data_IF_720564055418
#
_entry.id   IF_720564055418
#
_cell.length_a   1.000
_cell.length_b   1.000
_cell.length_c   1.000
_cell.angle_alpha   90.00
_cell.angle_beta   90.00
_cell.angle_gamma   90.00
#
_symmetry.space_group_name_H-M   'P 1'
#
loop_
_entity.id
_entity.type
_entity.pdbx_description
1 polymer ?
#
# COMPACT_ATOMS: atom_id res chain seq x y z
N UNK A 1 -31.22 13.27 -2.98
CA UNK A 1 -30.61 14.14 -3.64
C UNK A 1 -29.63 14.31 -2.40
N UNK A 2 -29.89 13.95 -0.93
CA UNK A 2 -29.45 14.21 0.38
C UNK A 2 -27.81 13.42 0.62
N UNK A 3 -27.99 12.08 0.15
CA UNK A 3 -26.55 11.68 -0.10
C UNK A 3 -25.80 11.76 -0.91
N UNK A 4 -26.05 12.75 -2.03
CA UNK A 4 -25.06 13.07 -2.84
C UNK A 4 -24.67 14.24 -2.15
N UNK A 5 -25.29 15.17 -1.75
CA UNK A 5 -24.83 16.40 -0.91
C UNK A 5 -24.26 16.09 0.36
N UNK A 6 -24.27 15.27 0.91
CA UNK A 6 -22.87 14.34 1.81
C UNK A 6 -21.92 13.91 1.63
N UNK A 7 -22.05 13.24 0.22
CA UNK A 7 -20.63 12.92 -0.35
C UNK A 7 -19.96 14.17 -0.82
N UNK A 8 -21.00 14.82 -1.52
CA UNK A 8 -19.82 16.43 -1.59
C UNK A 8 -19.47 16.94 -0.78
N UNK A 9 -20.37 17.13 0.36
CA UNK A 9 -19.88 17.97 1.70
C UNK A 9 -18.62 17.06 1.96
N UNK A 10 -18.73 16.05 2.41
CA UNK A 10 -17.27 15.19 3.13
C UNK A 10 -16.12 14.87 2.10
N UNK A 11 -16.13 14.68 0.86
CA UNK A 11 -15.04 14.85 -0.36
C UNK A 11 -14.83 16.57 -0.14
N UNK A 12 -15.80 17.73 -0.21
CA UNK A 12 -14.90 19.05 -0.49
C UNK A 12 -14.46 19.27 0.71
N UNK A 13 -14.75 18.66 2.11
CA UNK A 13 -14.25 19.12 3.21
C UNK A 13 -12.92 18.03 3.05
N UNK A 14 -12.77 16.94 3.03
CA UNK A 14 -11.37 16.70 2.93
C UNK A 14 -10.59 17.46 2.12
N UNK A 15 -10.96 17.61 0.91
CA UNK A 15 -10.42 18.01 -0.37
C UNK A 15 -9.82 19.50 0.26
N UNK A 16 -10.56 20.32 0.96
CA UNK A 16 -9.96 21.57 1.80
C UNK A 16 -9.04 21.13 2.87
N UNK A 17 -9.16 20.45 3.58
CA UNK A 17 -8.54 19.68 5.04
C UNK A 17 -6.78 19.26 4.04
N UNK A 18 -6.90 18.79 2.95
CA UNK A 18 -5.73 18.49 2.35
C UNK A 18 -5.21 19.81 1.37
N UNK A 19 -5.86 20.57 1.21
CA UNK A 19 -5.00 21.58 0.74
C UNK A 19 -4.89 22.38 1.39
N UNK A 20 -5.42 22.50 2.85
CA UNK A 20 -4.93 23.10 4.32
C UNK A 20 -3.40 22.83 5.25
N UNK A 21 -3.48 21.21 5.19
CA UNK A 21 -1.99 20.37 5.79
C UNK A 21 -0.67 20.46 5.02
N UNK A 22 -1.42 20.37 3.19
CA UNK A 22 -0.01 20.43 2.66
C UNK A 22 1.08 21.22 3.22
N UNK A 23 2.00 20.91 3.05
CA UNK A 23 3.56 21.83 2.93
C UNK A 23 3.79 22.40 1.50
N UNK A 24 4.15 23.75 1.27
CA UNK A 24 4.15 24.08 0.18
C UNK A 24 5.69 23.87 -0.41
N UNK A 25 5.53 23.63 -2.26
CA UNK A 25 7.13 23.47 -2.40
C UNK A 25 8.28 23.63 -1.80
N UNK A 26 9.56 23.62 -1.74
CA UNK A 26 10.50 24.49 -1.48
C UNK A 26 10.88 25.53 -2.52
N UNK A 27 11.28 27.00 -1.42
CA UNK A 27 11.63 27.80 -3.09
C UNK A 27 12.81 27.62 -4.12
N UNK A 28 13.88 26.88 -3.54
CA UNK A 28 14.97 26.68 -3.94
C UNK A 28 15.01 25.86 -5.36
N UNK A 29 13.72 25.29 -5.15
CA UNK A 29 13.39 23.65 -6.20
C UNK A 29 14.69 22.52 -5.60
N UNK A 30 14.85 22.88 -4.65
CA UNK A 30 15.65 21.66 -3.29
C UNK A 30 15.08 20.20 -3.18
N UNK A 31 15.66 19.33 -2.88
CA UNK A 31 14.56 18.30 -2.59
C UNK A 31 14.65 18.48 -0.78
N UNK A 32 13.47 17.75 -0.29
CA UNK A 32 13.29 18.15 0.80
C UNK A 32 14.42 17.10 1.83
N UNK A 33 14.56 16.97 2.78
CA UNK A 33 15.09 16.39 3.80
C UNK A 33 14.44 14.91 3.70
N UNK A 34 15.04 13.99 3.85
CA UNK A 34 14.37 12.68 3.52
C UNK A 34 12.93 11.95 4.64
N UNK A 35 12.93 12.84 5.66
CA UNK A 35 12.03 12.90 6.87
C UNK A 35 11.10 13.75 6.30
N UNK A 36 10.87 14.68 6.15
CA UNK A 36 10.61 15.27 5.55
C UNK A 36 9.67 15.06 4.20
N UNK A 37 9.99 14.81 3.11
CA UNK A 37 9.39 13.81 2.53
C UNK A 37 8.85 12.84 2.30
N UNK A 38 9.00 11.85 3.33
CA UNK A 38 8.66 10.15 3.66
C UNK A 38 7.11 10.76 4.54
N UNK A 39 7.64 11.70 5.09
CA UNK A 39 6.68 12.19 6.54
C UNK A 39 5.24 12.41 5.50
N UNK A 40 5.43 13.79 5.03
CA UNK A 40 4.55 14.62 3.37
C UNK A 40 3.88 13.87 2.69
N UNK A 41 4.85 12.73 2.18
CA UNK A 41 4.46 11.36 1.51
C UNK A 41 3.17 10.41 1.64
N UNK A 42 3.47 10.11 3.16
CA UNK A 42 2.64 9.46 3.92
C UNK A 42 0.89 9.61 3.92
N UNK A 43 1.58 11.20 4.95
CA UNK A 43 0.16 12.41 5.28
C UNK A 43 -0.40 12.06 4.08
N UNK A 44 -0.05 12.42 2.21
CA UNK A 44 -0.84 12.37 1.52
C UNK A 44 -1.29 11.08 1.12
N UNK A 45 -0.76 10.26 1.34
CA UNK A 45 -1.54 8.61 1.04
C UNK A 45 -2.81 8.49 2.50
N UNK A 46 -2.38 8.71 2.86
CA UNK A 46 -3.61 8.41 4.30
C UNK A 46 -4.53 9.45 3.87
N UNK A 47 -4.43 11.10 3.56
CA UNK A 47 -5.56 11.85 3.53
C UNK A 47 -6.26 11.38 2.01
N UNK A 48 -5.64 11.13 0.97
CA UNK A 48 -6.20 10.59 -0.03
C UNK A 48 -6.82 9.29 0.24
N UNK A 49 -6.33 8.08 0.60
CA UNK A 49 -6.58 6.63 0.63
C UNK A 49 -8.34 6.86 1.72
N UNK A 50 -8.32 7.94 2.35
CA UNK A 50 -9.28 7.60 3.49
C UNK A 50 -10.65 8.81 2.94
N UNK A 51 -10.29 9.59 1.94
CA UNK A 51 -11.02 10.73 1.90
C UNK A 51 -12.63 10.47 1.10
N UNK A 52 -11.86 9.37 -0.32
CA UNK A 52 -13.19 9.34 -0.91
C UNK A 52 -14.01 7.77 -0.32
N UNK A 53 -13.33 7.25 0.31
CA UNK A 53 -14.07 6.09 0.93
C UNK A 53 -14.98 6.57 2.13
N UNK A 54 -14.32 7.23 2.79
CA UNK A 54 -15.52 7.53 3.78
C UNK A 54 -16.75 8.66 3.38
N UNK A 55 -16.51 9.24 2.27
CA UNK A 55 -17.33 10.41 1.55
C UNK A 55 -18.54 9.58 1.02
N UNK A 56 -17.77 8.17 0.04
CA UNK A 56 -18.98 7.17 0.20
C UNK A 56 -19.56 6.10 1.02
N UNK A 57 -18.99 5.87 1.99
CA UNK A 57 -19.68 5.04 3.91
C UNK A 57 -20.51 6.31 4.19
N UNK A 58 -19.94 7.80 4.29
CA UNK A 58 -20.95 8.06 4.61
C UNK A 58 -22.45 8.56 3.95
N UNK A 59 -22.35 8.02 2.56
CA UNK A 59 -23.51 8.39 1.56
C UNK A 59 -24.18 7.28 1.85
N UNK A 60 -23.33 5.95 2.09
CA UNK A 60 -24.37 4.56 1.95
C UNK A 60 -24.53 4.50 2.96
N UNK A 61 -24.24 4.85 4.65
CA UNK A 61 -24.83 5.10 5.82
C UNK A 61 -26.11 5.64 5.80
N UNK A 62 -26.09 7.05 4.89
CA UNK A 62 -27.19 7.81 5.06
C UNK A 62 -28.61 7.15 4.42
N UNK A 63 -28.54 6.69 3.48
CA UNK A 63 -29.22 5.90 2.51
C UNK A 63 -29.76 4.75 2.90
N UNK A 64 -28.51 3.75 4.09
CA UNK A 64 -29.36 2.92 4.66
C UNK A 64 -30.08 3.37 5.97
N UNK A 65 -29.43 4.40 6.77
CA UNK A 65 -30.52 4.85 7.98
C UNK A 65 -31.83 5.16 7.68
N UNK A 66 -31.81 5.55 6.42
CA UNK A 66 -33.68 6.02 6.11
C UNK A 66 -34.08 4.54 5.39
N UNK A 67 -33.57 3.79 5.41
CA UNK A 67 -34.26 2.40 4.99
C UNK A 67 -34.58 2.31 3.37
N UNK A 68 -33.69 3.24 2.86
CA UNK A 68 -33.74 4.04 1.35
C UNK A 68 -33.17 2.79 0.50
N UNK A 69 -32.65 1.70 0.99
CA UNK A 69 -32.02 0.63 -0.35
C UNK A 69 -32.74 -0.77 -0.01
N UNK A 70 -33.66 -1.64 -1.10
CA UNK A 70 -33.71 -2.16 -1.38
C UNK A 70 -33.13 -3.49 -1.22
N UNK A 71 -32.67 -4.89 -0.42
CA UNK A 71 -31.82 -5.72 -0.50
C UNK A 71 -30.88 -5.75 -1.59
N UNK A 72 -31.59 -6.49 -2.39
CA UNK A 72 -30.82 -6.54 -3.71
C UNK A 72 -30.07 -5.19 -4.02
N UNK A 73 -30.15 -4.10 -4.16
CA UNK A 73 -29.42 -2.82 -4.40
C UNK A 73 -28.27 -2.69 -3.36
N UNK A 74 -28.72 -3.25 -2.09
CA UNK A 74 -27.48 -3.23 -1.24
C UNK A 74 -26.52 -3.84 -1.74
N UNK A 75 -26.47 -5.11 -2.22
CA UNK A 75 -25.48 -6.16 -2.80
C UNK A 75 -24.91 -5.26 -3.88
N UNK A 76 -25.28 -4.69 -5.01
CA UNK A 76 -24.23 -3.61 -5.87
C UNK A 76 -23.35 -2.14 -5.33
N UNK A 77 -24.31 -1.38 -4.28
CA UNK A 77 -24.02 -0.91 -3.46
C UNK A 77 -22.78 -1.06 -2.72
N UNK A 78 -22.99 -2.25 -1.77
CA UNK A 78 -21.25 -3.00 -1.46
C UNK A 78 -20.45 -3.28 -1.98
N UNK A 79 -20.96 -4.01 -3.67
CA UNK A 79 -19.30 -4.24 -4.93
C UNK A 79 -18.97 -3.05 -4.92
N UNK A 80 -20.20 -1.68 -5.39
CA UNK A 80 -19.14 -0.27 -5.85
C UNK A 80 -18.70 0.47 -4.53
N UNK A 81 -18.93 -0.19 -3.17
CA UNK A 81 -18.27 0.62 -1.91
C UNK A 81 -16.83 0.07 -2.01
N UNK A 82 -16.75 -1.39 -2.29
CA UNK A 82 -15.23 -2.20 -2.43
C UNK A 82 -14.70 -1.85 -3.65
N UNK A 83 -15.14 -1.83 -4.86
CA UNK A 83 -14.16 -0.85 -6.40
C UNK A 83 -13.89 0.64 -5.35
N UNK A 84 -14.64 1.21 -4.99
CA UNK A 84 -13.82 2.88 -4.37
C UNK A 84 -12.79 2.89 -3.39
N UNK A 85 -12.63 1.85 -2.78
CA UNK A 85 -11.90 1.40 -1.84
C UNK A 85 -10.82 0.90 -2.49
N UNK A 86 -10.65 -0.18 -3.30
CA UNK A 86 -9.49 -0.57 -4.29
C UNK A 86 -8.79 0.84 -4.74
N UNK A 87 -9.90 1.71 -5.44
CA UNK A 87 -9.31 2.45 -6.48
C UNK A 87 -8.65 3.81 -5.15
N UNK A 88 -9.24 3.94 -4.34
CA UNK A 88 -8.93 5.04 -3.62
C UNK A 88 -7.19 4.49 -2.95
N UNK A 89 -7.43 3.33 -2.26
CA UNK A 89 -6.18 3.08 -1.61
C UNK A 89 -4.93 2.93 -2.21
N UNK A 90 -5.36 2.62 -4.04
CA UNK A 90 -4.34 1.80 -5.19
C UNK A 90 -3.56 3.51 -5.39
N UNK A 91 -4.42 4.52 -5.81
CA UNK A 91 -4.16 5.48 -6.31
C UNK A 91 -3.28 6.12 -5.12
N UNK A 92 -3.74 6.54 -4.58
CA UNK A 92 -3.31 7.22 -2.81
C UNK A 92 -1.35 6.27 -2.94
N UNK A 93 -1.33 5.36 -2.73
CA UNK A 93 -0.40 4.37 -2.72
C UNK A 93 0.94 4.86 -3.61
N UNK A 94 0.05 4.85 -5.02
CA UNK A 94 0.72 5.14 -6.30
C UNK A 94 1.65 6.49 -6.30
N UNK A 95 0.74 7.61 -6.08
CA UNK A 95 0.87 8.57 -5.69
C UNK A 95 1.86 9.38 -4.46
N UNK A 96 1.47 8.19 -3.36
CA UNK A 96 2.31 8.49 -2.56
C UNK A 96 3.79 7.66 -2.46
N UNK A 97 4.06 6.96 -3.21
CA UNK A 97 5.26 5.98 -3.81
C UNK A 97 6.19 6.62 -4.86
N UNK A 98 5.51 7.07 -5.31
CA UNK A 98 5.83 7.45 -6.74
C UNK A 98 5.92 9.22 -6.74
N UNK A 99 5.30 9.95 -6.66
CA UNK A 99 4.95 11.24 -6.30
C UNK A 99 5.37 11.80 -7.99
N UNK A 100 4.40 11.45 -8.73
CA UNK A 100 4.64 11.79 -10.16
C UNK A 100 4.70 13.29 -10.89
N UNK A 101 4.23 14.09 -9.63
CA UNK A 101 4.04 15.41 -9.79
C UNK A 101 4.71 16.45 -9.16
N UNK A 102 5.24 15.63 -8.31
CA UNK A 102 5.87 16.41 -6.66
C UNK A 102 7.51 15.84 -7.05
N UNK A 103 8.38 15.88 -7.51
CA UNK A 103 9.67 15.40 -7.70
C UNK A 103 10.43 15.61 -6.52
N UNK A 104 10.35 16.87 -5.79
CA UNK A 104 11.24 17.05 -4.21
C UNK A 104 10.37 16.10 -3.23
N UNK A 105 9.18 15.46 -3.52
CA UNK A 105 8.80 15.27 -2.34
C UNK A 105 9.57 13.52 -2.51
N UNK A 106 10.15 13.23 -3.79
CA UNK A 106 10.23 11.62 -4.17
C UNK A 106 11.23 10.82 -2.95
N UNK A 107 11.02 9.79 -2.96
CA UNK A 107 12.07 9.18 -1.55
C UNK A 107 12.80 8.21 -2.86
N UNK A 108 12.21 7.79 -3.90
CA UNK A 108 13.05 6.64 -4.48
C UNK A 108 13.39 7.61 -5.95
N UNK A 109 15.06 7.31 -5.77
CA UNK A 109 15.97 7.87 -6.99
C UNK A 109 15.84 7.29 -8.17
N UNK A 110 14.76 7.66 -8.87
CA UNK A 110 14.05 7.52 -10.25
C UNK A 110 13.72 8.90 -11.29
N UNK A 111 14.45 8.79 -12.51
CA UNK A 111 13.85 9.65 -12.97
C UNK A 111 12.13 10.21 -13.23
N UNK A 112 12.07 11.30 -13.61
CA UNK A 112 10.38 11.72 -13.37
C UNK A 112 9.85 11.41 -14.62
N UNK A 113 10.30 10.30 -15.85
CA UNK A 113 9.46 10.52 -16.46
C UNK A 113 9.18 8.74 -16.14
N UNK A 114 10.38 8.03 -16.05
CA UNK A 114 9.99 6.55 -15.35
C UNK A 114 8.95 6.51 -14.20
N UNK A 115 8.83 7.71 -13.22
CA UNK A 115 8.01 7.73 -12.13
C UNK A 115 6.70 8.21 -12.52
N UNK A 116 6.65 8.70 -13.88
CA UNK A 116 5.36 9.05 -14.21
C UNK A 116 4.76 8.13 -15.40
N UNK A 117 5.49 7.37 -15.64
CA UNK A 117 5.28 6.01 -16.33
C UNK A 117 4.54 4.91 -15.58
N UNK A 118 5.25 4.95 -14.78
CA UNK A 118 5.17 3.90 -13.56
C UNK A 118 3.58 3.94 -12.56
N UNK A 119 3.88 5.44 -12.68
CA UNK A 119 2.24 5.60 -12.09
C UNK A 119 1.31 5.75 -12.57
N UNK A 120 1.45 5.50 -14.63
CA UNK A 120 0.44 5.88 -15.22
C UNK A 120 -0.36 3.80 -15.31
N UNK A 121 1.05 3.05 -16.03
CA UNK A 121 0.17 1.96 -15.70
C UNK A 121 -0.13 1.08 -14.69
N UNK A 122 0.19 1.97 -13.19
CA UNK A 122 -0.22 0.85 -11.92
C UNK A 122 -1.32 1.74 -12.04
N UNK A 123 -1.96 3.06 -12.08
CA UNK A 123 -3.45 3.31 -12.17
C UNK A 123 -4.37 2.75 -13.02
N UNK A 124 -3.71 2.48 -14.46
CA UNK A 124 -4.43 1.94 -15.48
C UNK A 124 -4.87 0.22 -15.12
N UNK A 125 -3.99 -0.77 -14.10
CA UNK A 125 -3.77 -1.89 -13.21
C UNK A 125 -5.08 -2.03 -12.03
N UNK A 126 -4.71 -0.94 -11.28
CA UNK A 126 -5.97 -0.84 -10.80
C UNK A 126 -7.09 -0.32 -10.87
N UNK A 127 -7.31 0.75 -11.72
CA UNK A 127 -8.75 1.13 -12.45
C UNK A 127 -9.21 -0.13 -12.89
N UNK A 128 -8.78 -1.03 -13.36
CA UNK A 128 -9.25 -2.30 -14.02
C UNK A 128 -9.81 -3.25 -12.63
N UNK A 129 -8.99 -3.81 -12.41
CA UNK A 129 -9.22 -4.21 -10.69
C UNK A 129 -10.02 -4.07 -9.76
N UNK A 130 -10.55 -2.57 -9.65
CA UNK A 130 -11.52 -1.99 -8.99
C UNK A 130 -12.62 -2.33 -10.28
N UNK A 131 -12.91 -2.09 -11.56
CA UNK A 131 -14.08 -2.26 -12.71
C UNK A 131 -14.23 -3.89 -12.35
N UNK A 132 -13.27 -4.69 -12.31
CA UNK A 132 -13.73 -5.95 -12.73
C UNK A 132 -14.47 -6.49 -10.79
N UNK A 133 -14.18 -6.13 -9.52
CA UNK A 133 -14.62 -6.19 -8.48
C UNK A 133 -16.29 -5.97 -8.73
N UNK A 134 -16.41 -4.67 -9.14
CA UNK A 134 -17.61 -3.79 -8.88
C UNK A 134 -18.53 -4.73 -9.78
N UNK A 135 -18.16 -5.21 -11.35
CA UNK A 135 -18.73 -6.45 -12.48
C UNK A 135 -18.77 -7.11 -11.86
N UNK A 136 -18.04 -7.77 -10.87
CA UNK A 136 -18.24 -9.50 -10.50
C UNK A 136 -19.76 -9.31 -9.15
N UNK A 137 -19.23 -8.13 -8.29
CA UNK A 137 -20.29 -7.96 -7.49
C UNK A 137 -21.90 -8.14 -8.28
N UNK A 138 -21.54 -6.74 -9.40
CA UNK A 138 -22.98 -6.66 -10.54
C UNK A 138 -23.98 -8.46 -10.79
N UNK A 139 -22.67 -9.27 -11.28
CA UNK A 139 -22.95 -10.40 -11.83
C UNK A 139 -24.02 -11.01 -11.20
N UNK A 140 -22.99 -10.69 -9.62
CA UNK A 140 -23.62 -11.91 -8.20
C UNK A 140 -25.37 -11.54 -8.02
N UNK A 141 -25.48 -10.15 -8.29
CA UNK A 141 -26.64 -9.36 -7.71
C UNK A 141 -27.74 -9.75 -8.65
N UNK A 142 -26.97 -10.06 -10.01
CA UNK A 142 -28.40 -10.08 -10.88
C UNK A 142 -28.68 -11.70 -11.49
N UNK A 143 -27.93 -12.41 -10.26
CA UNK A 143 -27.61 -13.84 -11.10
C UNK A 143 -27.32 -14.04 -12.11
N UNK A 144 -26.24 -13.42 -12.77
CA UNK A 144 -25.67 -13.80 -14.22
C UNK A 144 -25.29 -15.11 -14.11
N UNK A 145 -25.23 -15.93 -15.69
CA UNK A 145 -24.65 -16.57 -15.89
C UNK A 145 -23.74 -17.28 -15.95
N UNK A 146 -23.09 -18.22 -15.29
CA UNK A 146 -21.42 -18.30 -14.83
C UNK A 146 -20.49 -18.02 -16.30
N UNK A 147 -21.31 -18.13 -17.48
CA UNK A 147 -20.38 -17.93 -18.91
C UNK A 147 -20.34 -16.39 -18.56
N UNK A 148 -20.58 -15.38 -18.48
CA UNK A 148 -20.50 -14.21 -18.46
C UNK A 148 -19.62 -13.71 -17.37
N UNK A 149 -19.76 -14.27 -15.99
CA UNK A 149 -18.66 -14.14 -15.08
C UNK A 149 -17.29 -14.58 -15.45
N UNK A 150 -17.42 -15.61 -15.85
CA UNK A 150 -15.81 -16.13 -16.61
C UNK A 150 -15.61 -15.67 -17.72
N UNK A 151 -16.33 -15.22 -18.71
CA UNK A 151 -15.91 -14.07 -19.51
C UNK A 151 -15.34 -12.93 -19.33
N UNK A 152 -15.95 -12.29 -18.50
CA UNK A 152 -15.38 -10.68 -17.40
C UNK A 152 -14.24 -11.08 -16.73
N UNK A 153 -13.78 -12.18 -15.90
CA UNK A 153 -12.58 -12.51 -15.04
C UNK A 153 -11.87 -12.84 -16.23
N UNK A 154 -11.64 -13.16 -17.48
CA UNK A 154 -10.64 -13.29 -18.47
C UNK A 154 -10.34 -12.41 -18.90
N UNK A 155 -11.59 -11.46 -19.55
CA UNK A 155 -10.55 -10.13 -19.94
C UNK A 155 -9.92 -9.09 -18.81
N UNK A 156 -10.60 -9.58 -17.97
CA UNK A 156 -10.25 -7.94 -16.81
C UNK A 156 -8.44 -8.85 -16.56
N UNK A 157 -7.98 -10.08 -16.17
CA UNK A 157 -7.36 -10.54 -15.95
C UNK A 157 -6.21 -10.58 -17.40
N UNK A 158 -7.16 -10.86 -18.40
CA UNK A 158 -6.07 -10.25 -19.69
C UNK A 158 -5.39 -8.39 -19.50
N UNK A 159 -6.14 -7.84 -19.50
CA UNK A 159 -6.05 -6.36 -19.23
C UNK A 159 -5.12 -6.49 -18.33
N UNK A 160 -5.20 -6.66 -16.66
CA UNK A 160 -4.05 -6.21 -16.16
C UNK A 160 -2.76 -7.13 -16.41
N UNK A 161 -2.70 -8.37 -16.77
CA UNK A 161 -1.79 -8.38 -17.44
C UNK A 161 -0.64 -7.96 -18.51
N UNK A 162 -1.79 -7.72 -19.25
CA UNK A 162 -1.23 -6.73 -20.39
C UNK A 162 -0.51 -5.40 -19.40
N UNK A 163 -1.42 -4.47 -18.88
CA UNK A 163 -0.60 -3.64 -18.35
C UNK A 163 0.76 -3.32 -17.49
N UNK A 164 0.83 -4.67 -16.88
CA UNK A 164 1.65 -5.28 -15.95
C UNK A 164 2.82 -4.94 -16.98
N UNK A 165 2.58 -6.50 -18.53
CA UNK A 165 3.58 -6.14 -19.25
C UNK A 165 4.12 -5.60 -20.11
N UNK A 166 3.04 -4.50 -20.05
CA UNK A 166 3.48 -3.01 -21.31
C UNK A 166 4.51 -2.22 -20.14
N UNK A 167 4.28 -2.37 -19.12
CA UNK A 167 4.99 -1.29 -18.09
C UNK A 167 6.51 -1.90 -17.97
N UNK A 168 6.28 -3.20 -17.48
CA UNK A 168 7.94 -4.20 -17.44
C UNK A 168 8.48 -3.31 -19.38
N UNK A 169 7.88 -3.90 -19.71
CA UNK A 169 8.67 -3.35 -21.63
C UNK A 169 8.98 -1.65 -21.48
N UNK A 170 8.10 -1.15 -21.05
CA UNK A 170 8.79 0.67 -21.08
C UNK A 170 9.16 0.89 -20.41
N UNK A 171 9.54 0.00 -18.88
CA UNK A 171 10.59 0.58 -18.00
C UNK A 171 11.79 -0.14 -18.82
N UNK A 172 11.85 -1.14 -18.90
CA UNK A 172 12.87 -1.26 -19.76
C UNK A 172 13.70 -0.71 -20.85
N UNK A 173 12.62 -0.16 -21.65
CA UNK A 173 13.38 1.01 -22.82
C UNK A 173 13.63 2.14 -22.35
N UNK A 174 13.08 2.41 -21.31
CA UNK A 174 13.88 3.63 -20.62
C UNK A 174 14.84 3.63 -20.03
N UNK A 175 15.59 2.38 -19.51
CA UNK A 175 16.75 2.07 -18.97
C UNK A 175 17.88 2.34 -19.72
N UNK A 176 17.05 1.65 -21.34
CA UNK A 176 18.37 1.22 -22.27
C UNK A 176 18.30 2.64 -23.57
N UNK A 177 17.60 3.62 -22.86
CA UNK A 177 17.54 5.09 -23.56
C UNK A 177 19.05 5.84 -22.47
N UNK A 178 18.48 5.46 -21.19
CA UNK A 178 19.35 6.48 -20.11
C UNK A 178 21.07 6.22 -20.30
N UNK A 179 21.26 4.76 -20.47
CA UNK A 179 22.35 4.29 -20.61
C UNK A 179 22.83 4.70 -21.77
N UNK A 180 22.07 4.08 -23.15
CA UNK A 180 22.78 5.06 -24.43
C UNK A 180 23.31 7.24 -24.32
N UNK A 181 22.17 7.60 -23.63
CA UNK A 181 22.49 8.87 -23.30
C UNK A 181 23.99 9.23 -22.58
N UNK A 182 24.04 8.56 -21.24
CA UNK A 182 25.25 8.31 -20.89
C UNK A 182 26.19 7.59 -21.15
N UNK A 183 26.81 7.40 -22.64
CA UNK A 183 27.87 6.76 -22.68
C UNK A 183 28.65 8.14 -24.07
N UNK A 184 28.08 9.01 -23.39
CA UNK A 184 28.27 10.59 -24.93
C UNK A 184 29.25 10.62 -24.12
N UNK A 185 30.40 11.37 -24.84
CA UNK A 185 31.86 11.52 -23.55
C UNK A 185 32.18 12.96 -23.21
N UNK A 186 31.19 13.58 -23.18
CA UNK A 186 31.33 14.58 -22.31
C UNK A 186 30.91 15.25 -20.69
N UNK A 187 30.11 13.58 -20.56
CA UNK A 187 29.55 13.99 -18.85
C UNK A 187 31.11 13.68 -17.91
N UNK A 188 31.05 14.50 -16.51
CA UNK A 188 32.06 14.76 -15.72
C UNK A 188 32.29 13.20 -15.03
N UNK A 189 33.20 13.01 -14.53
CA UNK A 189 33.69 11.31 -13.97
C UNK A 189 32.92 11.88 -12.41
N UNK A 190 31.79 10.95 -12.30
CA UNK A 190 31.11 11.29 -10.90
C UNK A 190 29.13 10.67 -10.91
N UNK A 191 29.18 10.70 -12.11
CA UNK A 191 27.31 9.96 -12.02
C UNK A 191 27.61 8.93 -11.85
N UNK A 192 27.73 8.16 -10.06
CA UNK A 192 27.21 6.90 -9.65
C UNK A 192 25.86 6.14 -10.54
N UNK A 193 26.75 4.92 -11.03
CA UNK A 193 25.57 3.98 -11.60
C UNK A 193 23.93 4.18 -11.31
N UNK A 194 23.40 4.81 -12.20
CA UNK A 194 21.85 4.50 -11.94
C UNK A 194 21.72 3.08 -12.24
N UNK A 195 20.85 2.31 -11.20
CA UNK A 195 21.09 0.49 -11.00
C UNK A 195 19.67 0.86 -11.58
N UNK A 196 19.28 0.56 -12.29
CA UNK A 196 18.00 -0.45 -13.11
C UNK A 196 17.22 -1.07 -11.93
N UNK A 197 16.28 0.14 -11.33
CA UNK A 197 15.86 0.28 -10.37
C UNK A 197 15.05 -1.04 -9.36
N UNK A 198 15.01 -1.86 -10.43
CA UNK A 198 14.14 -3.17 -10.00
C UNK A 198 15.05 -4.69 -10.51
N UNK A 199 15.40 -4.98 -9.28
CA UNK A 199 16.11 -6.19 -9.06
C UNK A 199 16.11 -7.51 -10.16
N UNK A 200 17.27 -7.71 -11.26
CA UNK A 200 17.22 -8.67 -12.08
C UNK A 200 16.09 -9.80 -11.63
N UNK A 201 16.22 -10.44 -10.10
CA UNK A 201 15.55 -10.67 -10.02
C UNK A 201 14.00 -11.33 -9.60
N UNK A 202 13.49 -9.48 -8.95
CA UNK A 202 12.50 -9.82 -9.25
C UNK A 202 11.72 -9.37 -10.70
N UNK A 203 12.44 -8.52 -11.21
CA UNK A 203 11.48 -8.54 -13.16
C UNK A 203 11.51 -10.23 -13.68
N UNK A 204 12.65 -11.40 -13.49
CA UNK A 204 12.23 -12.44 -13.61
C UNK A 204 10.93 -13.09 -13.15
N UNK A 205 10.74 -12.72 -11.64
CA UNK A 205 9.18 -13.63 -10.81
C UNK A 205 8.42 -13.06 -11.95
N UNK A 206 8.32 -11.73 -11.67
CA UNK A 206 7.02 -10.66 -12.57
C UNK A 206 6.74 -11.93 -13.95
N UNK A 207 7.83 -11.85 -14.62
CA UNK A 207 7.83 -12.32 -16.41
C UNK A 207 6.72 -13.90 -15.91
N UNK A 208 7.59 -14.69 -15.13
CA UNK A 208 7.06 -15.89 -14.38
C UNK A 208 5.85 -16.25 -14.37
N UNK A 209 5.36 -14.88 -13.41
CA UNK A 209 4.07 -14.83 -13.21
C UNK A 209 2.92 -14.55 -14.43
N UNK A 210 3.39 -13.46 -15.01
CA UNK A 210 3.10 -13.27 -16.31
C UNK A 210 2.69 -14.51 -17.23
N UNK A 211 3.75 -15.04 -17.64
CA UNK A 211 3.99 -16.59 -18.36
C UNK A 211 2.97 -17.50 -17.90
N UNK A 212 2.41 -17.86 -16.62
CA UNK A 212 1.45 -18.69 -15.74
C UNK A 212 -0.03 -18.31 -15.79
N UNK A 213 0.38 -16.98 -16.06
CA UNK A 213 -1.12 -16.25 -16.11
C UNK A 213 -2.18 -16.22 -17.11
N UNK A 214 -0.68 -16.26 -18.23
CA UNK A 214 -1.19 -16.70 -19.81
C UNK A 214 -0.84 -17.90 -20.20
N UNK A 215 -0.86 -18.83 -19.40
CA UNK A 215 -0.48 -20.22 -19.65
C UNK A 215 -2.01 -20.62 -19.09
N UNK A 216 -3.04 -20.28 -17.85
CA UNK A 216 -3.79 -20.47 -17.21
C UNK A 216 -4.86 -20.09 -18.09
N UNK A 217 -4.93 -19.08 -18.62
CA UNK A 217 -6.13 -18.25 -19.78
C UNK A 217 -5.71 -19.48 -21.04
N UNK A 218 -5.33 -19.74 -21.20
CA UNK A 218 -4.76 -20.64 -23.06
C UNK A 218 -5.19 -21.67 -22.35
N UNK A 219 -5.43 -22.79 -21.49
CA UNK A 219 -5.37 -23.27 -21.12
C UNK A 219 -7.34 -23.72 -20.82
N UNK A 220 -8.19 -22.75 -20.30
CA UNK A 220 -8.92 -22.23 -19.66
C UNK A 220 -9.56 -22.58 -18.14
N UNK A 221 -8.32 -22.39 -17.40
CA UNK A 221 -7.84 -21.78 -15.95
C UNK A 221 -8.43 -20.69 -15.64
N UNK A 222 -9.37 -19.68 -16.32
CA UNK A 222 -9.77 -18.54 -15.85
C UNK A 222 -9.47 -17.98 -14.08
N UNK A 223 -10.41 -18.93 -13.32
CA UNK A 223 -10.30 -18.40 -12.39
C UNK A 223 -9.25 -18.46 -11.49
N UNK A 224 -8.03 -19.38 -11.95
CA UNK A 224 -6.79 -19.16 -11.57
C UNK A 224 -5.89 -17.86 -12.24
N UNK A 225 -6.20 -17.84 -13.43
CA UNK A 225 -5.95 -16.44 -14.11
C UNK A 225 -6.32 -15.42 -13.26
N UNK A 226 -7.41 -14.80 -13.03
CA UNK A 226 -8.20 -13.84 -12.12
C UNK A 226 -7.52 -13.91 -10.59
N UNK A 227 -7.27 -15.07 -10.10
CA UNK A 227 -6.47 -14.84 -8.43
C UNK A 227 -5.21 -14.20 -8.65
N UNK A 228 -4.29 -14.64 -9.89
CA UNK A 228 -3.13 -14.36 -9.91
C UNK A 228 -2.74 -13.35 -10.45
N UNK A 229 -3.78 -12.59 -11.64
CA UNK A 229 -3.31 -11.03 -11.72
C UNK A 229 -4.08 -10.70 -10.29
N UNK A 230 -5.13 -10.78 -9.78
CA UNK A 230 -5.27 -9.98 -8.80
C UNK A 230 -3.92 -9.76 -7.85
N UNK A 231 -3.79 -11.07 -7.57
CA UNK A 231 -2.49 -11.07 -6.50
C UNK A 231 -1.57 -10.14 -6.76
N UNK A 232 -0.94 -9.68 -8.20
CA UNK A 232 -0.09 -9.24 -8.93
C UNK A 232 -0.16 -7.69 -8.26
N UNK A 233 -1.88 -7.43 -8.59
CA UNK A 233 -1.68 -5.89 -8.13
C UNK A 233 -1.71 -5.33 -6.89
N UNK A 234 -2.28 -6.61 -5.88
CA UNK A 234 -2.30 -6.77 -4.74
C UNK A 234 -1.05 -6.36 -3.93
N UNK A 235 0.25 -7.69 -4.28
CA UNK A 235 1.14 -7.46 -4.12
C UNK A 235 2.06 -6.43 -4.21
N UNK A 236 1.78 -5.84 -5.01
CA UNK A 236 2.75 -4.66 -5.84
C UNK A 236 2.17 -3.58 -4.80
N UNK A 237 0.90 -2.87 -4.26
CA UNK A 237 -0.24 -2.10 -3.54
C UNK A 237 0.66 -2.26 -1.99
N UNK A 238 0.76 -3.46 -1.69
CA UNK A 238 1.11 -4.00 -0.22
C UNK A 238 2.53 -3.68 -0.38
N UNK A 239 3.63 -3.91 -1.43
CA UNK A 239 4.90 -3.97 -1.76
C UNK A 239 5.58 -2.43 -1.25
N UNK A 240 4.83 -1.18 -2.47
CA UNK A 240 4.62 0.11 -2.27
C UNK A 240 4.43 0.25 -1.11
N UNK A 241 3.27 0.21 -0.30
CA UNK A 241 3.13 0.74 0.97
C UNK A 241 4.05 0.33 2.23
N UNK A 242 4.42 -0.73 2.15
CA UNK A 242 5.99 -1.53 3.12
C UNK A 242 7.01 -0.15 2.70
N UNK A 243 6.87 -0.54 1.73
CA UNK A 243 8.25 0.65 1.32
C UNK A 243 8.24 2.12 1.87
N UNK A 244 6.95 2.69 1.77
CA UNK A 244 6.78 4.23 2.38
C UNK A 244 6.76 3.85 3.38
N UNK A 245 5.79 3.22 4.46
CA UNK A 245 5.85 2.84 5.90
C UNK A 245 7.15 2.96 6.30
N UNK A 246 8.73 2.24 6.27
CA UNK A 246 9.82 1.72 6.07
C UNK A 246 10.59 2.76 5.88
N UNK A 247 10.29 3.38 4.86
CA UNK A 247 11.16 5.28 4.59
C UNK A 247 10.58 5.88 5.71
N UNK A 248 9.29 6.19 6.32
CA UNK A 248 8.96 6.94 7.42
C UNK A 248 9.60 6.72 8.80
N UNK A 249 9.68 4.97 8.87
CA UNK A 249 10.00 4.57 10.16
C UNK A 249 11.68 4.90 10.44
N UNK A 250 12.57 4.46 9.47
CA UNK A 250 13.89 4.77 9.16
C UNK A 250 14.12 6.54 10.03
N UNK A 251 13.08 7.45 8.55
CA UNK A 251 13.46 8.75 8.54
C UNK A 251 13.06 9.17 9.85
N UNK A 252 12.43 9.26 10.89
CA UNK A 252 12.00 9.26 12.43
C UNK A 252 12.83 8.69 12.70
N UNK A 253 13.15 7.57 13.09
CA UNK A 253 14.63 7.53 14.10
C UNK A 253 15.54 8.31 13.88
N UNK A 254 15.93 8.35 12.57
CA UNK A 254 17.14 9.42 12.08
C UNK A 254 16.75 10.82 12.43
N UNK A 255 15.98 11.42 12.67
CA UNK A 255 15.54 12.46 13.42
C UNK A 255 15.68 12.14 14.47
N UNK A 256 16.56 11.52 15.36
CA UNK A 256 16.11 10.97 16.86
C UNK A 256 17.73 10.79 17.10
N UNK A 257 18.91 10.62 16.66
CA UNK A 257 20.04 10.67 16.16
C UNK A 257 20.48 11.96 17.77
N UNK A 258 21.72 11.87 18.03
CA UNK A 258 21.90 12.74 19.10
C UNK A 258 22.34 14.07 18.29
N UNK A 259 22.78 14.24 17.25
CA UNK A 259 22.94 15.28 16.19
C UNK A 259 21.89 16.47 16.11
N UNK A 260 20.56 15.97 16.17
CA UNK A 260 19.69 16.72 15.95
C UNK A 260 18.79 17.38 16.70
N UNK A 261 18.31 18.92 16.93
CA UNK A 261 17.84 19.33 17.46
C UNK A 261 16.80 19.06 18.36
N UNK A 262 15.87 18.10 17.57
CA UNK A 262 14.93 17.36 18.26
C UNK A 262 15.46 16.28 19.31
N UNK A 263 16.72 15.86 18.95
CA UNK A 263 17.35 14.73 20.07
C UNK A 263 17.42 15.48 21.34
N UNK A 264 17.83 16.83 21.19
CA UNK A 264 18.31 17.35 22.38
C UNK A 264 16.89 17.90 23.24
N UNK A 265 15.92 18.12 23.17
CA UNK A 265 14.99 18.40 23.21
C UNK A 265 14.40 16.72 23.83
N UNK A 266 13.88 16.02 23.35
CA UNK A 266 13.56 14.57 23.64
C UNK A 266 14.36 13.87 24.75
N UNK A 267 15.63 13.92 24.68
CA UNK A 267 16.77 13.82 25.92
C UNK A 267 16.62 14.75 27.13
N UNK A 268 16.27 15.83 26.75
CA UNK A 268 15.84 17.09 28.39
C UNK A 268 13.97 16.61 28.60
N UNK A 269 13.69 15.96 28.34
CA UNK A 269 12.44 15.66 28.60
C UNK A 269 11.98 14.56 29.16
N UNK A 270 12.75 13.66 29.06
CA UNK A 270 13.02 11.96 29.14
C UNK A 270 14.43 11.70 30.24
N UNK A 271 15.36 13.01 30.35
CA UNK A 271 16.04 12.56 30.75
C UNK A 271 17.28 11.42 30.98
N UNK A 272 17.29 10.60 29.46
CA UNK A 272 18.14 9.78 28.95
C UNK A 272 19.26 10.00 28.77
N UNK A 273 20.10 9.48 28.97
CA UNK A 273 21.91 9.69 28.29
C UNK A 273 21.18 8.94 26.82
N UNK A 274 21.95 10.26 25.75
CA UNK A 274 21.57 9.91 24.32
C UNK A 274 22.16 8.92 23.64
N UNK A 275 23.18 8.05 24.45
CA UNK A 275 23.78 6.61 23.99
C UNK A 275 22.49 5.80 24.01
N UNK A 276 21.96 6.12 25.14
CA UNK A 276 20.42 5.01 25.73
C UNK A 276 19.52 5.15 24.66
N UNK A 277 19.32 6.19 24.23
CA UNK A 277 17.92 7.02 23.14
C UNK A 277 18.82 6.00 22.07
N UNK A 278 19.34 5.98 21.32
CA UNK A 278 20.01 5.60 19.75
C UNK A 278 19.82 3.85 19.51
N UNK A 279 20.10 3.38 21.13
CA UNK A 279 19.99 1.93 21.12
C UNK A 279 18.49 1.43 21.14
N UNK A 280 17.99 1.99 21.99
CA UNK A 280 16.34 1.98 22.11
C UNK A 280 15.83 2.60 21.07
N UNK A 281 16.05 3.09 20.12
CA UNK A 281 15.57 3.65 18.99
C UNK A 281 16.09 2.59 18.13
N UNK A 282 16.78 2.18 17.53
CA UNK A 282 17.15 1.22 16.91
C UNK A 282 16.63 -0.45 16.96
N UNK A 283 15.86 -0.81 18.68
CA UNK A 283 15.72 -1.89 18.68
C UNK A 283 13.99 -1.71 18.18
N UNK A 284 13.64 -0.43 18.39
CA UNK A 284 12.40 -0.31 18.08
C UNK A 284 11.95 -0.30 16.46
N UNK A 285 13.19 0.41 16.17
CA UNK A 285 12.85 0.90 14.41
C UNK A 285 12.65 -1.04 13.79
N UNK A 286 13.63 -1.40 14.84
CA UNK A 286 13.85 -3.50 14.12
C UNK A 286 12.28 -3.74 14.69
N UNK A 287 11.74 -3.53 15.48
CA UNK A 287 10.31 -4.47 15.91
C UNK A 287 9.60 -4.07 14.58
N UNK A 288 9.52 -2.62 14.50
CA UNK A 288 8.43 -1.72 14.10
C UNK A 288 8.47 -2.59 12.81
N UNK A 289 9.35 -2.20 12.05
CA UNK A 289 10.09 -3.01 10.68
C UNK A 289 9.62 -4.43 10.85
N UNK A 290 9.68 -5.55 11.69
CA UNK A 290 9.21 -6.73 11.76
C UNK A 290 7.85 -7.11 11.64
N UNK A 291 7.28 -6.35 12.24
CA UNK A 291 5.54 -6.15 12.34
C UNK A 291 5.20 -5.64 11.06
N UNK A 292 6.06 -5.01 10.46
CA UNK A 292 5.20 -4.28 9.34
C UNK A 292 5.79 -5.74 7.99
N UNK A 293 6.72 -5.68 7.90
CA UNK A 293 7.00 -6.87 7.18
C UNK A 293 6.28 -8.56 7.23
N UNK A 294 5.84 -9.08 8.32
CA UNK A 294 4.73 -9.94 8.97
C UNK A 294 3.72 -9.82 8.43
N UNK A 295 3.05 -8.35 8.65
CA UNK A 295 1.82 -8.17 8.09
C UNK A 295 1.22 -8.11 6.73
N UNK A 296 2.92 -7.37 6.01
CA UNK A 296 2.62 -7.27 4.48
C UNK A 296 2.46 -8.81 4.18
N UNK A 297 3.51 -9.70 4.73
CA UNK A 297 3.34 -10.79 4.23
C UNK A 297 2.07 -11.76 4.65
N UNK A 298 1.25 -11.38 5.30
CA UNK A 298 0.11 -11.83 6.36
C UNK A 298 -1.04 -11.42 5.26
N UNK A 299 -0.88 -9.92 4.83
CA UNK A 299 -1.75 -9.50 3.43
C UNK A 299 -1.74 -10.25 2.14
N UNK A 300 -0.65 -10.35 1.94
CA UNK A 300 -0.13 -10.69 0.55
C UNK A 300 -0.45 -12.96 0.87
N UNK A 301 -0.59 -13.21 1.96
CA UNK A 301 -0.77 -14.89 2.24
C UNK A 301 -2.13 -15.19 2.59
N UNK A 302 -3.01 -14.35 3.58
CA UNK A 302 -4.12 -14.83 3.98
C UNK A 302 -5.33 -14.25 2.83
N UNK A 303 -5.11 -13.80 2.12
CA UNK A 303 -5.59 -13.97 0.42
C UNK A 303 -6.08 -15.21 -0.09
N UNK A 304 -4.92 -16.04 0.09
CA UNK A 304 -5.22 -17.54 -0.45
C UNK A 304 -6.51 -18.73 -0.44
N UNK A 305 -7.01 -18.30 0.55
CA UNK A 305 -8.77 -19.02 0.69
C UNK A 305 -9.45 -18.34 0.21
N UNK A 306 -9.86 -16.99 0.31
CA UNK A 306 -10.83 -16.04 -0.32
C UNK A 306 -11.15 -15.95 -1.67
N UNK A 307 -12.15 -16.75 -2.17
CA UNK A 307 -12.56 -16.52 -3.40
C UNK A 307 -12.65 -15.55 -3.30
N UNK A 308 -12.92 -14.79 -4.94
CA UNK A 308 -13.66 -13.80 -5.06
C UNK A 308 -14.90 -13.04 -4.71
N UNK A 309 -15.52 -14.41 -4.69
CA UNK A 309 -16.92 -14.87 -4.29
C UNK A 309 -17.26 -14.52 -2.45
N UNK A 310 -15.98 -14.90 -2.17
CA UNK A 310 -16.04 -15.17 -0.71
C UNK A 310 -15.66 -13.61 0.34
N UNK A 311 -14.92 -12.74 -0.46
CA UNK A 311 -14.60 -11.31 -0.10
C UNK A 311 -16.36 -10.70 0.47
N UNK A 312 -17.05 -10.89 -0.06
CA UNK A 312 -18.35 -10.29 0.67
C UNK A 312 -19.33 -10.37 2.10
N UNK A 313 -19.20 -12.13 1.68
CA UNK A 313 -19.77 -12.66 2.84
C UNK A 313 -18.73 -12.62 4.17
N UNK A 314 -17.41 -12.02 3.96
CA UNK A 314 -16.36 -11.68 4.91
C UNK A 314 -17.23 -10.11 5.43
N UNK A 315 -17.21 -9.37 4.72
CA UNK A 315 -17.48 -8.29 4.71
C UNK A 315 -18.53 -7.90 6.71
N UNK A 316 -19.46 -8.99 6.52
CA UNK A 316 -20.56 -9.01 7.57
C UNK A 316 -19.81 -9.32 9.02
N UNK A 317 -18.30 -10.19 8.51
CA UNK A 317 -17.51 -10.43 9.60
C UNK A 317 -16.38 -9.63 10.11
N UNK A 318 -15.78 -8.65 9.16
CA UNK A 318 -14.84 -8.05 9.45
C UNK A 318 -14.48 -7.03 10.62
N UNK A 319 -15.99 -6.76 11.16
CA UNK A 319 -15.81 -5.96 12.45
C UNK A 319 -15.13 -7.26 13.64
N UNK A 320 -15.38 -8.36 13.14
CA UNK A 320 -15.07 -9.38 14.17
C UNK A 320 -14.46 -11.35 13.61
N UNK A 321 -13.13 -10.83 12.93
CA UNK A 321 -12.55 -11.83 12.80
C UNK A 321 -12.08 -12.58 11.88
N UNK A 322 -10.80 -13.16 11.10
CA UNK A 322 -10.86 -13.94 10.24
C UNK A 322 -10.84 -15.55 11.09
N UNK A 323 -11.40 -16.25 10.61
CA UNK A 323 -11.67 -17.63 10.86
C UNK A 323 -10.91 -18.36 9.74
N UNK A 324 -9.77 -18.97 10.71
CA UNK A 324 -9.66 -20.64 9.70
C UNK A 324 -9.35 -21.96 10.77
N UNK A 325 -10.94 -22.50 10.34
CA UNK A 325 -10.49 -23.28 11.85
C UNK A 325 -11.81 -23.30 12.46
N UNK A 326 -11.72 -23.71 13.86
CA UNK A 326 -12.36 -22.99 15.05
C UNK A 326 -11.33 -22.68 15.76
N UNK A 327 -10.44 -21.19 15.32
CA UNK A 327 -10.11 -20.30 16.14
C UNK A 327 -9.66 -18.93 14.89
N UNK A 328 -10.19 -18.16 15.62
CA UNK A 328 -10.25 -17.18 14.71
C UNK A 328 -8.94 -15.88 15.07
N UNK A 329 -8.17 -15.71 13.97
CA UNK A 329 -7.37 -15.14 14.31
C UNK A 329 -7.67 -13.85 13.74
N UNK A 330 -7.72 -13.38 14.43
CA UNK A 330 -8.16 -11.83 14.41
C UNK A 330 -6.86 -10.62 14.54
N UNK A 331 -6.85 -9.85 13.88
CA UNK A 331 -6.04 -8.48 13.40
C UNK A 331 -5.08 -8.78 14.84
N UNK A 332 -6.34 -8.06 16.03
CA UNK A 332 -5.90 -8.07 17.65
C UNK A 332 -5.50 -9.29 18.38
N UNK A 333 -5.77 -10.54 17.70
CA UNK A 333 -4.90 -11.46 18.51
C UNK A 333 -3.31 -11.33 17.84
N UNK A 334 -2.67 -10.88 17.01
CA UNK A 334 -1.53 -10.92 15.72
C UNK A 334 -1.06 -9.82 16.98
N UNK A 335 -1.69 -8.45 16.95
CA UNK A 335 -1.36 -7.49 18.27
C UNK A 335 -0.80 -7.87 19.68
N UNK A 336 -1.60 -8.61 19.97
CA UNK A 336 -2.08 -9.41 21.37
C UNK A 336 -0.64 -10.21 21.76
N UNK A 337 -0.50 -10.89 20.40
CA UNK A 337 0.69 -11.80 20.75
C UNK A 337 1.90 -10.99 20.60
N UNK A 338 2.08 -9.78 19.82
CA UNK A 338 3.35 -9.64 19.60
C UNK A 338 3.52 -8.76 21.29
N UNK A 339 2.25 -7.71 21.59
CA UNK A 339 2.64 -6.87 22.69
C UNK A 339 2.50 -7.85 24.23
N UNK A 340 2.38 -9.20 24.06
CA UNK A 340 2.28 -10.36 25.05
C UNK A 340 4.27 -10.48 25.15
N UNK A 341 4.54 -10.90 23.59
CA UNK A 341 5.97 -11.94 23.49
C UNK A 341 7.00 -10.41 23.90
N UNK A 342 6.58 -8.82 23.40
CA UNK A 342 7.47 -7.75 23.63
C UNK A 342 7.77 -7.58 25.73
N UNK A 343 6.15 -7.62 25.98
CA UNK A 343 6.40 -7.95 27.65
C UNK A 343 7.31 -9.04 27.94
N UNK A 344 6.87 -10.00 27.64
CA UNK A 344 7.88 -11.37 27.78
C UNK A 344 9.49 -11.21 27.69
N UNK A 345 10.00 -10.81 26.85
CA UNK A 345 11.32 -10.82 26.37
C UNK A 345 11.67 -9.28 27.35
N UNK A 346 11.06 -8.15 27.35
CA UNK A 346 11.34 -7.11 28.56
C UNK A 346 11.71 -7.46 30.20
N UNK A 347 10.65 -8.13 30.75
CA UNK A 347 10.57 -8.90 31.39
C UNK A 347 11.67 -10.50 31.95
N UNK A 348 11.73 -10.76 30.66
CA UNK A 348 12.86 -11.45 31.10
C UNK A 348 14.82 -11.35 31.28
N UNK A 349 14.37 -10.00 30.29
CA UNK A 349 15.54 -9.46 30.63
C UNK A 349 15.65 -8.35 31.59
N UNK A 350 14.99 -8.44 32.05
CA UNK A 350 14.87 -7.09 33.17
C UNK A 350 15.20 -8.26 34.82
N UNK A 351 14.96 -9.11 34.86
CA UNK A 351 15.44 -10.61 35.81
C UNK A 351 16.39 -10.71 35.40
N UNK A 352 17.03 -11.39 33.91
CA UNK A 352 18.18 -11.37 33.82
C UNK A 352 19.28 -10.43 34.24
N UNK A 353 18.90 -9.70 34.33
CA UNK A 353 19.99 -7.92 34.59
C UNK A 353 19.78 -8.01 35.72
N UNK A 354 18.79 -8.07 36.59
CA UNK A 354 18.04 -7.99 38.40
C UNK A 354 19.32 -8.99 38.86
N UNK A 355 19.36 -10.38 38.28
CA UNK A 355 20.57 -11.53 38.50
C UNK A 355 21.79 -11.26 38.95
N UNK A 356 21.91 -10.72 37.14
CA UNK A 356 23.49 -9.91 36.86
C UNK A 356 24.33 -8.97 38.19
N UNK A 357 23.13 -8.06 38.67
CA UNK A 357 23.82 -7.71 39.52
C UNK A 357 23.62 -7.61 41.01
N UNK A 358 23.20 -9.17 41.20
CA UNK A 358 22.96 -9.11 42.45
C UNK A 358 23.86 -10.33 43.12
N UNK A 359 24.42 -10.94 41.68
CA UNK A 359 25.68 -12.16 42.41
C UNK A 359 27.31 -11.82 41.71
N UNK A 360 27.59 -11.03 41.47
CA UNK A 360 28.74 -10.44 41.10
C UNK A 360 28.70 -8.53 41.77
#
# INVERSE_FOLDING_TARGET
MGAVLIFAAIYLLGRKLRHRLRCPPPEDGEAYPRFRAARESVKVTVFNALTTPAAAMAAYAFLAGFQLIPPRVGDVLNGLMVAVFIQSIGHALGRGVLAPSEPWRRLLQISDRTARLSYRYFSWTIWTLSVAAFLNALHRALFAPLALTVATSAVMSLLIGSFIARSLIALAREADVEEATSQTPEAAPGATETPSAVRPSVRFLVWLALAMLMGALVAGYVSFAAFVSARMVIATAVVGGLYLLNALIDSFFLSLRPDTHNARLVSKTLGLRPNRLELIGIVLAAILKLVLVLSACLLVMGTWGASTADVMDSIDRVAFGVRIGNTTITLWNVVYALVLLMIGVLLARGLQKWISSQFL
#
